data_IF_795099467708
#
_entry.id   IF_795099467708
#
_cell.length_a   1.000
_cell.length_b   1.000
_cell.length_c   1.000
_cell.angle_alpha   90.00
_cell.angle_beta   90.00
_cell.angle_gamma   90.00
#
_symmetry.space_group_name_H-M   'P 1'
#
loop_
_entity.id
_entity.type
_entity.pdbx_description
1 polymer ?
#
# COMPACT_ATOMS: atom_id res chain seq x y z
N UNK A 1 9.51 8.99 12.19
CA UNK A 1 10.51 9.04 11.59
C UNK A 1 10.70 9.77 10.30
N UNK A 2 11.51 10.78 9.88
CA UNK A 2 11.59 11.67 8.91
C UNK A 2 11.66 11.08 7.55
N UNK A 3 11.75 9.58 7.23
CA UNK A 3 12.14 8.90 6.09
C UNK A 3 11.31 7.21 5.66
N UNK A 4 10.83 7.38 5.24
CA UNK A 4 9.85 5.94 4.67
C UNK A 4 11.08 4.74 4.58
N UNK A 5 10.69 3.52 4.42
CA UNK A 5 11.14 2.54 4.22
C UNK A 5 10.81 1.67 3.40
N UNK A 6 12.16 0.86 2.32
CA UNK A 6 11.68 -0.01 1.63
C UNK A 6 11.38 -1.29 2.16
N UNK A 7 10.50 -2.05 1.38
CA UNK A 7 9.89 -3.43 1.87
C UNK A 7 9.58 -4.56 0.51
N UNK A 8 9.89 -5.62 1.00
CA UNK A 8 9.89 -6.24 -0.35
C UNK A 8 8.39 -7.19 -0.07
N UNK A 9 8.27 -8.19 -1.16
CA UNK A 9 6.50 -8.54 -0.89
C UNK A 9 6.32 -9.60 0.30
N UNK A 10 7.57 -10.51 0.62
CA UNK A 10 7.83 -11.47 1.28
C UNK A 10 7.30 -10.63 3.08
N UNK A 11 8.42 -9.99 3.51
CA UNK A 11 7.75 -9.17 4.60
C UNK A 11 6.93 -8.03 4.52
N UNK A 12 6.57 -7.66 3.38
CA UNK A 12 4.64 -6.53 3.21
C UNK A 12 3.97 -7.98 3.65
N UNK A 13 4.25 -8.92 3.23
CA UNK A 13 3.08 -10.37 3.18
C UNK A 13 3.02 -10.71 4.98
N UNK A 14 4.17 -10.84 5.25
CA UNK A 14 4.15 -10.80 6.73
C UNK A 14 3.79 -10.43 7.83
N UNK A 15 3.95 -8.98 7.65
CA UNK A 15 3.31 -8.02 8.57
C UNK A 15 1.68 -7.63 8.31
N UNK A 16 1.28 -8.21 7.04
CA UNK A 16 -0.28 -8.22 6.60
C UNK A 16 -1.04 -8.85 7.02
N UNK A 17 -0.58 -10.52 7.13
CA UNK A 17 -0.73 -11.45 7.59
C UNK A 17 -0.47 -11.72 9.42
N UNK A 18 -0.17 -10.83 10.14
CA UNK A 18 0.33 -10.44 11.36
C UNK A 18 -0.85 -9.62 12.08
N UNK A 19 -1.80 -8.71 10.88
CA UNK A 19 -2.59 -7.46 11.34
C UNK A 19 -1.61 -6.72 11.66
N UNK A 20 -0.20 -5.93 11.69
CA UNK A 20 0.76 -5.21 11.93
C UNK A 20 0.49 -4.04 10.96
N UNK A 21 0.08 -3.75 9.79
CA UNK A 21 0.53 -3.12 8.86
C UNK A 21 -0.95 -3.03 7.84
N UNK A 22 -1.69 -1.80 7.70
CA UNK A 22 -2.53 -1.46 6.26
C UNK A 22 -1.73 -1.69 5.01
N UNK A 23 -2.26 -1.97 3.60
CA UNK A 23 -1.75 -2.43 2.73
C UNK A 23 -2.98 -0.98 1.70
N UNK A 24 -1.87 0.06 0.91
CA UNK A 24 -2.62 0.85 0.29
C UNK A 24 -2.28 1.01 -1.08
N UNK A 25 -3.10 0.78 -1.90
CA UNK A 25 -2.52 0.46 -3.25
C UNK A 25 -3.05 2.02 -4.21
N UNK A 26 -2.08 2.59 -4.78
CA UNK A 26 -2.10 4.02 -5.64
C UNK A 26 -2.50 4.09 -7.05
N UNK A 27 -2.25 2.81 -7.82
CA UNK A 27 -2.29 2.49 -8.95
C UNK A 27 -4.05 3.32 -9.83
N UNK A 28 -3.98 3.37 -10.74
CA UNK A 28 -5.64 4.19 -11.32
C UNK A 28 -6.53 2.92 -11.17
N UNK A 29 -7.78 3.19 -10.70
CA UNK A 29 -8.87 2.20 -10.71
C UNK A 29 -9.22 1.54 -11.62
N UNK A 30 -8.51 1.25 -12.74
CA UNK A 30 -9.05 0.29 -13.54
C UNK A 30 -8.04 -0.86 -13.41
N UNK A 31 -7.09 -0.62 -13.11
CA UNK A 31 -5.71 -1.47 -13.14
C UNK A 31 -5.91 -2.36 -11.37
N UNK A 32 -6.60 -1.51 -10.72
CA UNK A 32 -7.39 -1.94 -9.18
C UNK A 32 -8.26 -2.75 -9.11
N UNK A 33 -9.39 -2.28 -9.87
CA UNK A 33 -10.57 -2.86 -9.94
C UNK A 33 -10.31 -4.45 -10.48
N UNK A 34 -9.05 -4.24 -11.54
CA UNK A 34 -9.08 -5.84 -12.35
C UNK A 34 -8.33 -6.50 -11.69
N UNK A 35 -7.27 -6.14 -10.56
CA UNK A 35 -6.98 -7.10 -9.94
C UNK A 35 -6.15 -6.20 -9.31
N UNK A 36 -5.82 -6.64 -7.73
CA UNK A 36 -5.32 -6.05 -6.33
C UNK A 36 -5.04 -7.01 -5.40
N UNK A 37 -3.88 -6.43 -4.59
CA UNK A 37 -3.63 -7.64 -3.24
C UNK A 37 -4.90 -7.40 -2.70
N UNK A 38 -5.43 -8.85 -1.57
CA UNK A 38 -6.17 -8.79 -1.03
C UNK A 38 -6.30 -7.60 0.48
N UNK A 39 -7.25 -7.49 0.59
CA UNK A 39 -7.84 -6.45 1.39
C UNK A 39 -6.80 -5.07 1.37
N UNK A 40 -6.22 -4.87 0.19
CA UNK A 40 -5.64 -3.60 -0.23
C UNK A 40 -6.80 -2.50 0.06
N UNK A 41 -6.28 -1.12 0.62
CA UNK A 41 -7.36 -0.55 0.20
C UNK A 41 -6.54 0.86 -1.23
N UNK A 42 -7.96 1.32 -1.83
CA UNK A 42 -7.64 2.00 -3.12
C UNK A 42 -6.96 3.14 -2.38
N UNK A 43 -6.03 4.22 -2.38
CA UNK A 43 -5.14 5.48 -1.83
C UNK A 43 -5.72 6.19 -3.34
N UNK A 44 -6.53 6.87 -3.31
CA UNK A 44 -6.33 8.32 -4.32
C UNK A 44 -6.54 9.24 -3.20
N UNK A 45 -6.51 10.92 -4.54
CA UNK A 45 -6.55 12.15 -3.44
C UNK A 45 -8.09 12.08 -3.32
N UNK A 46 -8.72 11.24 -3.66
CA UNK A 46 -10.12 11.21 -3.27
C UNK A 46 -10.79 10.45 -2.24
N UNK A 47 -9.87 9.69 -1.70
CA UNK A 47 -10.12 8.70 -0.75
C UNK A 47 -9.11 8.69 0.47
N UNK A 48 -8.39 9.63 0.12
CA UNK A 48 -7.37 10.37 1.24
C UNK A 48 -7.47 10.28 2.53
N UNK A 49 -8.54 11.96 2.40
CA UNK A 49 -8.94 11.91 3.90
C UNK A 49 -9.99 10.92 4.25
N UNK A 50 -10.65 9.90 4.18
CA UNK A 50 -11.17 8.88 4.62
C UNK A 50 -10.45 7.41 5.01
N UNK A 51 -8.85 7.31 4.23
CA UNK A 51 -7.73 6.72 4.42
C UNK A 51 -7.59 7.22 5.91
N UNK A 52 -7.23 8.58 6.08
CA UNK A 52 -6.76 9.29 7.90
C UNK A 52 -7.74 9.19 8.64
N UNK A 53 -8.93 9.13 8.65
CA UNK A 53 -10.25 9.12 9.47
C UNK A 53 -9.75 7.23 10.33
N UNK A 54 -9.84 6.57 8.90
CA UNK A 54 -10.33 5.07 9.09
C UNK A 54 -8.86 4.36 9.77
N UNK A 55 -7.80 4.65 10.01
CA UNK A 55 -6.42 4.37 10.40
C UNK A 55 -5.58 5.36 10.75
N UNK A 56 -5.21 4.63 11.86
CA UNK A 56 -4.60 5.66 13.33
C UNK A 56 -3.05 6.08 12.37
N UNK A 57 -2.83 6.64 12.59
CA UNK A 57 -1.06 7.58 12.31
C UNK A 57 0.07 6.76 13.03
N UNK A 58 -0.29 5.79 14.06
CA UNK A 58 1.32 4.81 14.84
C UNK A 58 0.50 3.78 13.90
N UNK A 59 -0.37 3.34 12.91
CA UNK A 59 -0.52 2.05 12.38
C UNK A 59 0.43 1.78 11.18
N UNK A 60 1.07 1.14 10.85
CA UNK A 60 2.24 0.80 9.58
C UNK A 60 1.50 1.04 8.75
N UNK A 61 1.53 1.64 7.45
CA UNK A 61 1.47 1.85 6.30
C UNK A 61 2.26 1.16 4.94
N UNK A 62 1.78 0.20 3.99
CA UNK A 62 2.58 -0.64 3.01
C UNK A 62 1.93 0.43 1.91
N UNK A 63 2.67 0.98 0.93
CA UNK A 63 2.31 1.68 -0.25
C UNK A 63 2.62 0.98 -1.38
N UNK A 64 1.98 0.45 -1.87
CA UNK A 64 1.87 -0.06 -3.14
C UNK A 64 1.60 0.50 -4.61
N UNK A 65 2.50 0.63 -6.10
CA UNK A 65 2.10 0.83 -7.22
C UNK A 65 2.51 -0.12 -7.96
N UNK A 66 2.47 -0.06 -9.46
CA UNK A 66 2.70 -0.86 -10.75
C UNK A 66 3.75 -1.95 -10.02
N UNK A 67 5.11 -1.16 -9.91
CA UNK A 67 6.76 -0.92 -10.01
C UNK A 67 7.21 -0.89 -8.61
N UNK A 68 6.82 -0.07 -7.54
CA UNK A 68 7.59 0.48 -6.48
C UNK A 68 8.23 1.77 -6.75
N UNK A 69 8.21 2.84 -7.84
CA UNK A 69 8.54 3.88 -8.01
C UNK A 69 7.66 5.19 -7.38
N UNK A 70 6.58 5.01 -8.40
CA UNK A 70 5.65 6.10 -7.81
C UNK A 70 4.97 5.74 -6.00
N UNK A 71 5.19 4.93 -5.40
CA UNK A 71 5.31 4.48 -4.02
C UNK A 71 5.78 5.08 -3.62
N UNK A 72 7.01 5.23 -3.70
CA UNK A 72 8.03 6.19 -2.55
C UNK A 72 7.60 7.38 -2.43
N UNK A 73 6.81 8.22 -3.76
CA UNK A 73 6.60 9.68 -3.18
C UNK A 73 4.96 9.58 -2.68
N UNK A 74 4.21 8.78 -2.78
CA UNK A 74 3.30 8.63 -1.73
C UNK A 74 3.68 7.73 -0.64
N UNK A 75 4.42 7.16 -0.34
CA UNK A 75 5.07 6.78 1.58
C UNK A 75 5.60 8.02 2.12
N UNK A 76 6.49 8.94 1.23
CA UNK A 76 7.21 10.26 1.67
C UNK A 76 5.74 11.32 2.25
N UNK A 77 4.43 11.37 1.11
CA UNK A 77 3.45 12.14 1.48
C UNK A 77 2.61 12.14 2.54
N UNK A 78 2.47 10.32 2.78
CA UNK A 78 1.88 9.81 3.95
C UNK A 78 2.69 10.09 5.43
N UNK A 79 4.03 10.21 5.55
CA UNK A 79 4.47 10.51 6.53
C UNK A 79 4.72 12.04 6.92
N UNK A 80 4.45 12.83 5.68
CA UNK A 80 4.12 14.28 6.00
C UNK A 80 2.85 14.41 6.25
N UNK A 81 1.79 13.75 6.27
CA UNK A 81 0.70 13.83 6.81
C UNK A 81 0.37 13.36 8.31
N UNK A 82 1.34 12.87 8.51
CA UNK A 82 1.47 12.50 10.24
C UNK A 82 1.78 11.10 10.48
N UNK A 83 1.75 10.28 9.76
CA UNK A 83 2.25 9.13 9.90
C UNK A 83 3.41 8.38 10.03
N UNK A 84 3.65 7.72 11.37
CA UNK A 84 4.87 7.36 12.09
C UNK A 84 5.89 6.48 11.32
N UNK A 85 5.55 5.61 10.60
CA UNK A 85 5.99 3.97 9.88
C UNK A 85 5.15 3.87 8.52
N UNK A 86 6.18 3.97 7.65
CA UNK A 86 5.68 4.16 6.36
C UNK A 86 6.52 3.64 5.12
N UNK A 87 5.93 2.50 4.59
CA UNK A 87 6.62 1.78 3.78
C UNK A 87 6.70 1.83 2.08
N UNK A 88 7.77 1.58 1.13
CA UNK A 88 7.18 1.61 -0.58
C UNK A 88 7.57 0.33 -0.75
N UNK A 89 6.69 -0.54 -1.18
CA UNK A 89 6.67 -1.86 -1.92
C UNK A 89 7.64 -1.96 -2.78
N UNK A 90 8.84 -2.64 -2.88
CA UNK A 90 9.75 -2.91 -3.94
C UNK A 90 9.19 -4.03 -5.11
N UNK A 91 8.92 -3.64 -6.21
CA UNK A 91 8.42 -4.07 -7.09
C UNK A 91 7.10 -4.05 -7.21
N UNK A 92 6.60 -3.58 -6.58
CA UNK A 92 4.68 -2.87 -6.47
C UNK A 92 3.57 -4.44 -7.04
N UNK A 93 2.64 -3.73 -7.17
CA UNK A 93 2.27 -5.60 -7.62
C UNK A 93 2.65 -6.31 -8.27
N UNK A 94 3.31 -6.23 -9.30
CA UNK A 94 4.03 -7.07 -10.34
C UNK A 94 4.83 -8.04 -9.39
N UNK A 95 5.28 -7.33 -8.31
CA UNK A 95 6.11 -8.52 -7.33
C UNK A 95 4.86 -8.95 -6.61
N UNK A 96 4.20 -8.69 -5.92
CA UNK A 96 3.41 -9.73 -5.09
C UNK A 96 2.41 -10.19 -6.26
N UNK A 97 1.83 -10.19 -7.03
CA UNK A 97 0.85 -11.15 -8.06
C UNK A 97 1.92 -12.37 -8.06
N UNK A 98 3.10 -12.49 -8.18
CA UNK A 98 3.54 -13.66 -8.53
C UNK A 98 3.66 -14.88 -7.82
N UNK A 99 3.35 -14.09 -5.96
CA UNK A 99 3.83 -15.24 -4.95
C UNK A 99 3.02 -14.71 -3.89
N UNK A 100 2.22 -13.81 -3.96
CA UNK A 100 0.52 -13.52 -3.01
C UNK A 100 -0.34 -14.07 -3.37
N UNK A 101 -1.66 -14.15 -2.89
CA UNK A 101 -3.13 -13.51 -3.16
C UNK A 101 -3.27 -12.40 -3.83
N UNK A 102 -4.36 -12.25 -4.67
CA UNK A 102 -4.68 -11.50 -5.29
C UNK A 102 -6.43 -11.48 -5.25
N UNK A 103 -6.98 -10.27 -5.51
CA UNK A 103 -8.70 -10.14 -5.70
C UNK A 103 -8.21 -9.53 -6.79
N UNK A 104 -9.58 -10.42 -8.10
CA UNK A 104 -9.66 -10.08 -9.02
C UNK A 104 -11.20 -9.32 -9.62
N UNK A 105 -11.35 -8.18 -9.94
CA UNK A 105 -12.77 -7.55 -10.76
C UNK A 105 -13.42 -8.67 -10.89
N UNK A 106 -15.01 -9.00 -10.63
CA UNK A 106 -15.79 -10.14 -11.26
C UNK A 106 -16.25 -9.20 -12.70
N UNK A 107 -15.44 -10.17 -13.73
CA UNK A 107 -15.87 -9.53 -15.07
C UNK A 107 -17.38 -9.71 -15.59
#
# INVERSE_FOLDING_TARGET
MDQFAHINAHDAHQKLSAGEARLVDIRDPQSFETAHAVGAFHLTNGTLVRFMNEVDFDTPVIVMCYHGNSSQGAAQYLLQQGYDEVYSMDGGFEAWRREFPIEAGEA
#
